data_IF_659748716902
#
_entry.id   IF_659748716902
#
_cell.length_a   1.000
_cell.length_b   1.000
_cell.length_c   1.000
_cell.angle_alpha   90.00
_cell.angle_beta   90.00
_cell.angle_gamma   90.00
#
_symmetry.space_group_name_H-M   'P 1'
#
loop_
_entity.id
_entity.type
_entity.pdbx_description
1 polymer ?
#
# COMPACT_ATOMS: atom_id res chain seq x y z
N UNK A 1 -4.48 -3.95 -16.59
CA UNK A 1 -3.77 -3.13 -15.37
C UNK A 1 -4.14 -1.95 -15.35
N UNK A 2 -4.29 -0.94 -16.65
CA UNK A 2 -4.54 0.31 -16.35
C UNK A 2 -5.85 0.75 -15.35
N UNK A 3 -6.66 0.15 -16.10
CA UNK A 3 -8.15 0.38 -15.03
C UNK A 3 -7.70 -0.13 -13.77
N UNK A 4 -7.51 -1.59 -13.41
CA UNK A 4 -6.91 -1.52 -12.22
C UNK A 4 -6.02 -0.87 -11.59
N UNK A 5 -5.11 -0.38 -11.65
CA UNK A 5 -4.36 0.90 -11.11
C UNK A 5 -4.94 1.98 -11.00
N UNK A 6 -6.06 1.80 -11.50
CA UNK A 6 -7.15 3.65 -11.45
C UNK A 6 -7.57 3.46 -10.83
N UNK A 7 -8.57 1.96 -10.24
CA UNK A 7 -9.63 1.69 -9.55
C UNK A 7 -8.90 1.49 -8.12
N UNK A 8 -7.74 1.33 -7.89
CA UNK A 8 -6.67 0.51 -6.81
C UNK A 8 -6.26 1.96 -6.04
N UNK A 9 -5.66 2.44 -6.33
CA UNK A 9 -5.11 4.38 -6.18
C UNK A 9 -6.47 4.93 -5.53
N UNK A 10 -7.85 5.00 -6.02
CA UNK A 10 -9.03 5.64 -5.91
C UNK A 10 -9.30 5.13 -4.85
N UNK A 11 -9.48 4.12 -4.53
CA UNK A 11 -10.16 2.88 -3.12
C UNK A 11 -9.20 3.44 -2.22
N UNK A 12 -8.19 3.21 -2.22
CA UNK A 12 -7.32 3.57 -1.34
C UNK A 12 -7.33 5.41 -0.41
N UNK A 13 -7.21 6.28 -1.64
CA UNK A 13 -7.60 7.23 -1.21
C UNK A 13 -8.90 7.30 -0.34
N UNK A 14 -10.26 6.60 -0.88
CA UNK A 14 -11.29 6.85 -0.34
C UNK A 14 -11.17 5.98 0.91
N UNK A 15 -10.95 4.56 0.68
CA UNK A 15 -10.60 3.92 2.51
C UNK A 15 -9.60 5.10 3.69
N UNK A 16 -8.44 5.47 2.94
CA UNK A 16 -7.97 6.35 4.42
C UNK A 16 -8.74 7.43 4.40
N UNK A 17 -9.52 8.40 3.53
CA UNK A 17 -10.40 9.52 3.89
C UNK A 17 -11.11 9.06 4.92
N UNK A 18 -12.12 7.73 4.44
CA UNK A 18 -13.37 7.55 5.51
C UNK A 18 -13.04 7.58 6.82
N UNK A 19 -11.70 6.12 6.78
CA UNK A 19 -11.78 6.16 8.52
C UNK A 19 -10.92 7.42 9.06
N UNK A 20 -10.29 8.22 8.49
CA UNK A 20 -9.94 9.60 9.02
C UNK A 20 -11.27 10.23 9.30
N UNK A 21 -12.05 10.28 8.41
CA UNK A 21 -13.33 11.02 8.72
C UNK A 21 -14.43 10.54 9.91
N UNK A 22 -14.57 9.28 9.97
CA UNK A 22 -15.27 8.41 10.40
C UNK A 22 -14.25 8.92 12.03
N UNK A 23 -13.26 8.46 12.76
CA UNK A 23 -12.19 8.78 13.93
C UNK A 23 -12.55 10.59 13.86
N UNK A 24 -12.61 10.80 13.02
CA UNK A 24 -12.81 12.50 13.82
C UNK A 24 -14.14 12.71 14.23
N UNK A 25 -15.21 12.44 13.58
CA UNK A 25 -16.62 12.70 13.64
C UNK A 25 -16.66 11.39 15.23
N UNK A 26 -16.62 10.33 15.31
CA UNK A 26 -16.91 9.22 16.14
C UNK A 26 -16.70 8.95 17.47
N UNK A 27 -14.67 9.64 17.05
CA UNK A 27 -13.64 9.40 18.28
C UNK A 27 -13.46 8.46 18.94
N UNK A 28 -13.72 7.22 18.10
CA UNK A 28 -14.15 5.78 18.40
C UNK A 28 -12.05 5.30 18.06
N UNK A 29 -11.89 5.09 18.67
CA UNK A 29 -9.84 4.41 18.77
C UNK A 29 -10.00 3.35 18.30
N UNK A 30 -11.19 2.53 18.78
CA UNK A 30 -11.39 0.94 17.77
C UNK A 30 -11.05 0.72 16.08
N UNK A 31 -11.85 2.04 15.77
CA UNK A 31 -11.79 2.25 14.02
C UNK A 31 -10.74 2.51 13.76
N UNK A 32 -9.68 2.62 14.46
CA UNK A 32 -8.00 3.18 13.83
C UNK A 32 -7.95 1.67 13.76
N UNK A 33 -8.00 0.81 14.88
CA UNK A 33 -7.13 -0.43 14.11
C UNK A 33 -8.11 -0.91 13.12
N UNK A 34 -9.61 -1.03 13.12
CA UNK A 34 -10.14 -1.54 12.06
C UNK A 34 -9.69 -0.83 10.67
N UNK A 35 -9.23 0.32 10.64
CA UNK A 35 -8.15 0.62 9.51
C UNK A 35 -7.66 0.40 8.90
N UNK A 36 -6.46 0.23 9.98
CA UNK A 36 -5.17 -0.77 9.67
C UNK A 36 -5.25 -1.80 8.92
N UNK A 37 -6.57 -2.89 9.01
CA UNK A 37 -6.14 -3.79 8.74
C UNK A 37 -6.96 -4.12 7.25
N UNK A 38 -7.95 -2.96 7.21
CA UNK A 38 -9.02 -2.82 6.03
C UNK A 38 -7.63 -2.20 5.06
N UNK A 39 -7.17 -1.33 5.16
CA UNK A 39 -6.34 -0.52 4.69
C UNK A 39 -5.16 -1.53 3.82
N UNK A 40 -4.13 -1.47 4.87
CA UNK A 40 -2.79 -2.28 4.72
C UNK A 40 -3.28 -3.73 4.25
N UNK A 41 -4.18 -4.48 4.58
CA UNK A 41 -4.75 -6.03 4.25
C UNK A 41 -5.84 -5.76 2.47
N UNK A 42 -6.21 -4.84 2.34
CA UNK A 42 -6.56 -4.14 0.61
C UNK A 42 -4.78 -3.82 0.45
N UNK A 43 -4.12 -3.03 0.31
CA UNK A 43 -2.70 -2.87 0.16
C UNK A 43 -1.87 -4.18 -0.26
N UNK A 44 -2.32 -4.95 1.01
CA UNK A 44 -1.24 -6.45 0.45
C UNK A 44 -1.92 -7.17 -0.40
N UNK A 45 -3.30 -7.22 -0.75
CA UNK A 45 -3.36 -7.89 -1.63
C UNK A 45 -3.73 -7.53 -3.49
N UNK A 46 -3.64 -6.10 -3.27
CA UNK A 46 -3.22 -4.96 -4.42
C UNK A 46 -1.73 -5.47 -5.02
N UNK A 47 -1.31 -5.26 -4.02
CA UNK A 47 0.66 -5.82 -4.01
C UNK A 47 0.89 -6.97 -4.76
N UNK A 48 -0.06 -8.13 -4.17
CA UNK A 48 -0.12 -9.05 -4.72
C UNK A 48 -0.77 -9.54 -6.31
N UNK A 49 -1.21 -8.77 -6.68
CA UNK A 49 -1.94 -8.64 -7.84
C UNK A 49 -1.45 -8.24 -8.89
N UNK A 50 -0.51 -7.02 -8.63
CA UNK A 50 0.78 -6.41 -9.23
C UNK A 50 2.03 -6.77 -9.43
N UNK A 51 2.16 -7.99 -8.45
CA UNK A 51 3.58 -8.94 -8.84
C UNK A 51 3.10 -9.92 -10.01
N UNK A 52 1.73 -10.87 -9.45
CA UNK A 52 1.26 -11.87 -10.34
C UNK A 52 1.40 -11.41 -11.97
N UNK A 53 0.50 -9.94 -11.99
CA UNK A 53 0.42 -9.35 -13.52
C UNK A 53 1.97 -9.06 -13.62
N UNK A 54 3.05 -8.86 -13.43
CA UNK A 54 4.41 -8.42 -13.83
C UNK A 54 4.07 -6.94 -13.63
N UNK A 55 3.33 -5.96 -13.08
CA UNK A 55 3.01 -4.66 -13.40
C UNK A 55 4.26 -3.80 -13.09
N UNK A 56 5.00 -3.73 -13.27
CA UNK A 56 6.38 -2.66 -12.90
C UNK A 56 7.07 -3.15 -11.91
N UNK A 57 7.22 -4.58 -12.24
CA UNK A 57 7.89 -5.33 -10.94
C UNK A 57 9.42 -5.64 -10.80
N UNK A 58 9.81 -5.07 -12.10
CA UNK A 58 11.41 -5.46 -12.63
C UNK A 58 12.41 -5.10 -11.65
N UNK A 59 13.22 -5.62 -11.51
CA UNK A 59 14.87 -5.34 -10.72
C UNK A 59 14.88 -3.92 -10.74
N UNK A 60 15.29 -3.02 -9.50
CA UNK A 60 15.55 -1.62 -9.72
C UNK A 60 14.23 -0.42 -9.70
N UNK A 61 13.25 -1.09 -9.70
CA UNK A 61 11.87 -0.30 -10.13
C UNK A 61 11.21 0.04 -8.44
N UNK A 62 10.89 1.25 -8.34
CA UNK A 62 10.36 1.90 -7.28
C UNK A 62 9.27 0.82 -6.75
N UNK A 63 8.77 0.43 -7.67
CA UNK A 63 8.02 -0.84 -6.89
C UNK A 63 8.61 -1.74 -6.36
N UNK A 64 9.46 -2.98 -6.88
CA UNK A 64 10.10 -3.75 -6.55
C UNK A 64 10.61 -3.20 -4.73
N UNK A 65 11.27 -2.25 -4.86
CA UNK A 65 11.57 -1.17 -3.77
C UNK A 65 10.49 -1.41 -2.38
N UNK A 66 9.35 -1.03 -2.71
CA UNK A 66 8.05 -0.87 -1.96
C UNK A 66 7.66 -2.67 -1.36
N UNK A 67 7.51 -2.95 -2.27
CA UNK A 67 6.98 -4.87 -2.51
C UNK A 67 8.49 -5.73 -1.37
N UNK A 68 9.51 -4.94 -1.67
CA UNK A 68 10.56 -5.98 -0.47
C UNK A 68 10.23 -5.23 0.64
N UNK A 69 10.30 -4.22 1.07
CA UNK A 69 9.93 -3.28 2.07
C UNK A 69 8.77 -4.19 2.91
N UNK A 70 7.76 -4.26 2.23
CA UNK A 70 6.84 -5.10 2.82
C UNK A 70 7.04 -6.45 3.26
N UNK A 71 7.63 -7.25 2.16
CA UNK A 71 8.47 -8.42 2.71
C UNK A 71 9.07 -8.43 3.55
N UNK A 72 10.02 -7.53 3.68
CA UNK A 72 11.00 -7.95 5.32
C UNK A 72 10.24 -7.45 6.64
N UNK A 73 8.78 -6.76 6.26
CA UNK A 73 8.02 -6.12 7.33
C UNK A 73 7.28 -7.20 8.07
N UNK A 74 6.86 -7.81 6.97
CA UNK A 74 6.37 -9.47 7.06
C UNK A 74 7.09 -10.78 7.92
N UNK A 75 8.06 -10.89 6.88
CA UNK A 75 9.12 -11.35 7.86
C UNK A 75 9.33 -11.35 9.02
N UNK A 76 9.71 -9.69 9.64
CA UNK A 76 10.10 -9.53 10.77
C UNK A 76 8.59 -10.00 11.41
N UNK A 77 7.82 -9.81 11.26
CA UNK A 77 6.08 -9.71 12.00
C UNK A 77 6.21 -11.48 12.35
N UNK A 78 6.16 -12.45 11.14
CA UNK A 78 6.40 -14.14 11.14
C UNK A 78 7.25 -14.52 12.31
N UNK A 79 8.80 -14.17 12.28
CA UNK A 79 9.56 -14.47 12.97
C UNK A 79 9.23 -13.89 14.74
N UNK A 80 8.41 -13.04 14.75
CA UNK A 80 8.06 -12.87 16.51
C UNK A 80 7.25 -13.25 16.82
N UNK A 81 6.62 -14.01 15.91
CA UNK A 81 5.74 -15.47 16.62
C UNK A 81 6.96 -16.47 17.24
N UNK A 82 7.93 -16.81 17.03
CA UNK A 82 9.35 -17.47 17.16
C UNK A 82 9.88 -16.57 18.31
N UNK A 83 10.06 -15.33 18.07
CA UNK A 83 10.92 -14.13 19.33
C UNK A 83 9.66 -13.37 19.32
N UNK A 84 9.68 -13.36 20.54
CA UNK A 84 8.42 -12.39 20.82
C UNK A 84 9.14 -10.97 20.89
N UNK A 85 9.92 -10.73 21.50
CA UNK A 85 10.72 -8.79 21.26
C UNK A 85 10.54 -8.12 19.54
N UNK A 86 10.80 -9.47 18.90
CA UNK A 86 10.27 -8.47 17.36
C UNK A 86 8.83 -8.26 17.00
N UNK A 87 7.69 -9.04 17.72
CA UNK A 87 6.09 -8.13 17.88
C UNK A 87 6.74 -6.58 18.50
N UNK A 88 7.66 -6.14 19.12
CA UNK A 88 7.85 -4.90 18.59
C UNK A 88 7.78 -3.79 17.58
N UNK A 89 7.68 -4.74 16.39
CA UNK A 89 8.11 -4.08 14.88
C UNK A 89 6.47 -3.64 14.38
N UNK A 90 5.17 -3.90 15.36
CA UNK A 90 3.85 -3.53 15.41
C UNK A 90 3.67 -2.39 15.87
N UNK A 91 4.23 -1.76 16.85
CA UNK A 91 4.19 -0.29 17.30
C UNK A 91 4.90 0.42 16.68
N UNK A 92 6.11 -0.28 15.98
CA UNK A 92 6.51 0.85 14.92
C UNK A 92 5.39 0.86 13.65
N UNK A 93 4.81 -0.05 13.30
CA UNK A 93 4.03 -0.26 12.39
C UNK A 93 2.79 0.65 12.42
N UNK A 94 2.40 1.37 13.23
CA UNK A 94 1.43 2.31 13.41
C UNK A 94 1.69 3.91 13.11
N UNK A 95 3.08 4.17 13.43
CA UNK A 95 3.33 5.75 12.35
C UNK A 95 4.16 5.31 11.00
N UNK A 96 4.44 4.02 10.83
CA UNK A 96 5.06 3.74 9.83
C UNK A 96 4.06 3.42 8.29
N UNK A 97 2.97 2.58 8.74
CA UNK A 97 2.02 2.14 8.10
C UNK A 97 1.15 3.47 7.28
N UNK A 98 0.92 4.40 7.59
CA UNK A 98 0.29 5.64 6.85
C UNK A 98 0.94 5.98 6.46
N UNK A 99 2.63 6.37 6.21
CA UNK A 99 3.51 6.72 5.29
C UNK A 99 3.48 5.51 4.34
N UNK A 100 3.46 4.12 4.89
CA UNK A 100 4.02 3.40 3.41
C UNK A 100 2.52 3.12 2.51
N UNK A 101 1.37 3.64 3.15
CA UNK A 101 -0.16 3.76 2.49
C UNK A 101 -0.10 4.75 1.53
N UNK A 102 0.58 6.14 2.16
CA UNK A 102 0.60 7.04 1.08
C UNK A 102 1.61 6.90 -0.17
N UNK A 103 2.79 6.05 0.27
CA UNK A 103 4.04 5.82 -0.60
C UNK A 103 3.32 5.01 -1.35
N UNK A 104 2.44 4.19 -1.43
CA UNK A 104 1.46 2.88 -2.26
C UNK A 104 0.84 3.44 -3.69
N UNK A 105 0.45 4.51 -2.81
CA UNK A 105 -0.81 5.02 -3.43
C UNK A 105 -0.47 6.44 -4.68
N UNK A 106 0.88 6.44 -3.82
CA UNK A 106 1.35 8.01 -4.95
C UNK A 106 2.08 6.56 -6.06
N UNK A 107 2.63 5.64 -5.56
CA UNK A 107 2.98 4.99 -6.77
C UNK A 107 2.54 4.81 -7.95
N UNK A 108 1.00 4.06 -7.28
CA UNK A 108 -0.18 3.56 -8.06
C UNK A 108 -0.30 4.74 -8.94
N UNK A 109 -0.58 6.00 -8.45
CA UNK A 109 -1.10 7.24 -9.25
C UNK A 109 0.29 7.80 -10.24
N UNK A 110 1.89 7.82 -9.53
CA UNK A 110 2.88 7.71 -10.86
C UNK A 110 2.60 7.11 -12.09
N UNK A 111 2.33 6.04 -11.28
CA UNK A 111 2.41 4.78 -12.85
C UNK A 111 1.10 5.02 -14.10
N UNK A 112 0.01 5.60 -13.19
CA UNK A 112 -1.08 5.59 -13.94
C UNK A 112 -0.87 6.95 -14.61
N UNK A 113 -0.48 7.71 -14.27
CA UNK A 113 -0.46 9.32 -15.18
C UNK A 113 0.99 9.83 -15.39
N UNK A 114 2.11 9.11 -15.51
CA UNK A 114 2.79 9.18 -16.53
C UNK A 114 3.48 8.21 -16.78
N UNK A 115 3.36 6.90 -16.56
CA UNK A 115 4.25 5.85 -16.81
C UNK A 115 3.12 5.10 -18.45
N UNK A 116 1.46 5.59 -17.69
CA UNK A 116 0.88 4.92 -18.90
C UNK A 116 0.47 5.48 -19.83
N UNK A 117 0.87 7.48 -19.85
CA UNK A 117 0.30 8.08 -20.90
C UNK A 117 1.24 7.25 -22.35
N UNK A 118 0.32 7.24 -23.51
CA UNK A 118 0.65 6.97 -24.64
C UNK A 118 2.01 7.75 -25.18
N UNK A 119 3.10 7.38 -25.78
CA UNK A 119 4.21 8.12 -26.22
C UNK A 119 3.49 9.54 -26.86
N UNK A 120 4.27 10.38 -27.17
CA UNK A 120 3.63 11.37 -27.69
C UNK A 120 4.26 11.24 -29.48
N UNK A 121 5.32 10.31 -29.54
CA UNK A 121 6.01 9.74 -30.62
C UNK A 121 4.33 9.12 -31.22
N UNK A 122 3.47 8.48 -31.28
CA UNK A 122 2.38 7.44 -31.21
C UNK A 122 1.17 8.79 -31.76
N UNK A 123 1.37 9.90 -31.69
CA UNK A 123 0.11 10.66 -31.89
C UNK A 123 0.27 11.21 -33.26
N UNK A 124 1.04 10.71 -34.11
CA UNK A 124 1.24 11.02 -35.47
C UNK A 124 0.04 10.48 -36.86
#
# INVERSE_FOLDING_TARGET
>A
MKSYKRADWILQLMLMSYIILHIAITQEATILFVGYFLVGGWQLLSMLLHEYAGSFTAKGSRRRYYHNSVYIILLIALTGILIPQLLLIFYLLLYISPFMAIWYTYLCFDETEHHMRRPLSQLK
#
